data_IF_356643775843
#
_entry.id   IF_356643775843
#
_cell.length_a   1.000
_cell.length_b   1.000
_cell.length_c   1.000
_cell.angle_alpha   90.00
_cell.angle_beta   90.00
_cell.angle_gamma   90.00
#
_symmetry.space_group_name_H-M   'P 1'
#
loop_
_entity.id
_entity.type
_entity.pdbx_description
1 polymer ?
#
# COMPACT_ATOMS: atom_id res chain seq x y z
N UNK A 1 21.18 4.29 -24.19
CA UNK A 1 20.26 4.53 -23.17
C UNK A 1 19.17 3.47 -23.57
N UNK A 2 19.16 2.62 -22.47
CA UNK A 2 18.48 1.79 -22.12
C UNK A 2 17.24 2.26 -21.71
N UNK A 3 15.63 2.78 -22.61
CA UNK A 3 14.95 3.25 -22.45
C UNK A 3 14.04 2.45 -21.22
N UNK A 4 13.71 3.32 -19.87
CA UNK A 4 13.77 2.48 -18.77
C UNK A 4 12.21 1.88 -19.12
N UNK A 5 11.83 0.65 -19.36
CA UNK A 5 10.74 -0.21 -19.30
C UNK A 5 9.63 -0.29 -18.60
N UNK A 6 8.66 0.98 -18.93
CA UNK A 6 7.74 1.10 -18.60
C UNK A 6 6.68 -0.28 -18.48
N UNK A 7 6.94 -1.17 -16.93
CA UNK A 7 5.91 -2.00 -16.63
C UNK A 7 5.32 -1.73 -16.56
N UNK A 8 4.42 -1.07 -15.73
CA UNK A 8 2.93 -0.53 -15.31
C UNK A 8 1.62 -0.69 -16.53
N UNK A 9 0.71 -1.70 -16.24
CA UNK A 9 0.01 -2.16 -17.05
C UNK A 9 -1.32 -1.05 -17.63
N UNK A 10 -1.04 0.18 -16.90
CA UNK A 10 -2.06 1.67 -17.05
C UNK A 10 -1.66 2.84 -16.75
N UNK A 11 -2.24 3.50 -17.02
CA UNK A 11 -1.45 4.72 -16.45
C UNK A 11 -1.32 4.88 -14.89
N UNK A 12 -0.72 5.78 -14.37
CA UNK A 12 -0.57 5.74 -12.95
C UNK A 12 -2.13 6.49 -11.85
N UNK A 13 -2.94 7.23 -12.88
CA UNK A 13 -4.37 7.30 -12.22
C UNK A 13 -5.31 6.00 -12.24
N UNK A 14 -5.51 5.55 -13.36
CA UNK A 14 -6.21 4.42 -13.10
C UNK A 14 -5.86 3.22 -12.44
N UNK A 15 -4.20 2.96 -12.05
CA UNK A 15 -3.58 2.36 -11.20
C UNK A 15 -4.01 2.86 -9.73
N UNK A 16 -4.00 3.88 -9.48
CA UNK A 16 -4.49 5.08 -8.41
C UNK A 16 -5.96 4.61 -7.30
N UNK A 17 -6.92 4.97 -8.83
CA UNK A 17 -8.26 4.26 -8.97
C UNK A 17 -8.51 3.03 -8.03
N UNK A 18 -7.95 2.06 -8.58
CA UNK A 18 -7.99 0.81 -7.93
C UNK A 18 -6.91 0.86 -6.84
N UNK A 19 -6.13 1.05 -6.32
CA UNK A 19 -5.51 1.13 -5.35
C UNK A 19 -6.77 1.44 -4.15
N UNK A 20 -6.96 2.74 -4.34
CA UNK A 20 -8.03 3.22 -3.56
C UNK A 20 -9.37 2.37 -3.35
N UNK A 21 -9.94 1.60 -4.47
CA UNK A 21 -11.19 1.34 -4.28
C UNK A 21 -10.38 0.08 -3.56
N UNK A 22 -9.37 -0.75 -3.82
CA UNK A 22 -8.71 -1.93 -3.16
C UNK A 22 -8.70 -1.55 -1.36
N UNK A 23 -8.19 -0.39 -1.21
CA UNK A 23 -8.02 0.59 0.46
C UNK A 23 -9.68 0.46 1.13
N UNK A 24 -10.60 0.63 0.35
CA UNK A 24 -12.08 0.76 1.24
C UNK A 24 -12.37 -0.79 1.17
N UNK A 25 -12.19 -1.14 0.64
CA UNK A 25 -12.77 -2.59 0.11
C UNK A 25 -11.55 -3.76 1.57
N UNK A 26 -10.57 -3.64 1.93
CA UNK A 26 -9.84 -3.62 3.11
C UNK A 26 -9.88 -3.09 4.26
N UNK A 27 -10.72 -2.29 4.31
CA UNK A 27 -10.98 -1.48 5.23
C UNK A 27 -9.18 -0.90 5.96
N UNK A 28 -8.49 -0.71 5.08
CA UNK A 28 -7.30 0.18 5.04
C UNK A 28 -7.79 1.76 5.37
N UNK A 29 -7.46 2.59 6.39
CA UNK A 29 -7.47 4.12 6.39
C UNK A 29 -6.54 4.78 5.29
N UNK A 30 -7.17 5.81 4.22
CA UNK A 30 -6.46 6.39 3.49
C UNK A 30 -5.49 7.33 3.97
N UNK A 31 -5.35 7.52 5.47
CA UNK A 31 -4.06 8.12 5.75
C UNK A 31 -2.92 7.59 6.21
N UNK A 32 -3.09 5.86 5.98
CA UNK A 32 -2.09 4.54 6.37
C UNK A 32 -1.66 4.54 4.68
N UNK A 33 -1.80 5.16 4.05
CA UNK A 33 -1.37 5.14 2.67
C UNK A 33 -0.49 6.05 2.08
N UNK A 34 0.74 5.26 1.80
CA UNK A 34 2.34 5.81 1.21
C UNK A 34 1.86 5.88 -0.15
N UNK A 35 1.67 7.66 -0.59
CA UNK A 35 1.63 7.60 -2.78
C UNK A 35 2.74 7.42 -2.56
N UNK A 36 3.93 7.71 -2.37
CA UNK A 36 5.21 7.52 -2.68
C UNK A 36 5.70 6.10 -3.04
N UNK A 37 5.13 5.58 -2.11
CA UNK A 37 5.48 3.81 -2.30
C UNK A 37 4.42 3.16 -3.04
N UNK A 38 3.29 3.55 -3.13
CA UNK A 38 2.21 3.21 -4.17
C UNK A 38 2.71 3.46 -5.68
N UNK A 39 3.43 4.59 -6.24
CA UNK A 39 3.95 5.23 -7.57
C UNK A 39 5.30 4.32 -7.65
N UNK A 40 5.99 4.05 -6.62
CA UNK A 40 7.05 3.00 -6.97
C UNK A 40 6.68 1.44 -7.14
N UNK A 41 5.75 0.72 -6.44
CA UNK A 41 4.92 -0.13 -7.19
C UNK A 41 4.14 -0.41 -8.51
N UNK A 42 3.49 0.75 -8.77
CA UNK A 42 3.20 1.28 -10.26
C UNK A 42 4.09 1.15 -11.13
N UNK A 43 5.01 1.92 -10.90
CA UNK A 43 6.51 1.56 -12.10
C UNK A 43 7.15 -0.11 -11.80
N UNK A 44 7.17 -0.92 -10.55
CA UNK A 44 7.11 -2.24 -10.61
C UNK A 44 6.14 -3.26 -11.56
N UNK A 45 5.11 -2.71 -11.71
CA UNK A 45 3.98 -3.26 -13.00
C UNK A 45 3.26 -4.08 -11.91
N UNK A 46 3.38 -3.93 -10.46
CA UNK A 46 1.95 -3.84 -9.71
C UNK A 46 0.40 -3.59 -10.00
N UNK A 47 -0.52 -4.23 -10.08
CA UNK A 47 -1.88 -3.90 -9.54
C UNK A 47 -1.85 -2.79 -8.12
N UNK A 48 -2.97 -2.48 -8.51
CA UNK A 48 -3.47 -1.18 -7.37
C UNK A 48 -3.70 -2.49 -5.87
N UNK A 49 -4.27 -3.72 -6.57
CA UNK A 49 -4.84 -4.62 -4.96
C UNK A 49 -3.48 -5.02 -4.49
N UNK A 50 -2.44 -5.66 -5.50
CA UNK A 50 -1.13 -5.83 -4.53
C UNK A 50 -0.31 -4.98 -3.93
N UNK A 51 -0.25 -3.85 -4.23
CA UNK A 51 0.33 -2.83 -4.11
C UNK A 51 -0.13 -2.50 -2.91
N UNK A 52 -1.29 -2.31 -2.46
CA UNK A 52 -2.29 -2.28 -0.98
C UNK A 52 -1.76 -3.14 -0.02
N UNK A 53 -1.98 -4.33 -0.72
CA UNK A 53 -1.73 -5.62 0.51
C UNK A 53 0.11 -5.34 0.80
N UNK A 54 0.54 -5.60 0.05
CA UNK A 54 2.20 -4.93 0.22
C UNK A 54 1.82 -4.08 1.56
N UNK A 55 2.02 -2.88 1.53
CA UNK A 55 1.62 -1.53 2.35
C UNK A 55 0.78 -2.04 3.30
N UNK A 56 -0.15 -2.98 3.62
CA UNK A 56 -1.13 -3.34 4.46
C UNK A 56 -0.13 -3.62 5.30
N UNK A 57 0.87 -5.51 4.79
CA UNK A 57 1.80 -5.92 5.84
C UNK A 57 2.85 -5.46 6.31
N UNK A 58 3.25 -4.48 5.42
CA UNK A 58 4.72 -4.02 5.97
C UNK A 58 4.01 -2.61 7.17
N UNK A 59 3.17 -2.19 7.11
CA UNK A 59 2.28 -1.62 8.59
C UNK A 59 2.27 -2.48 9.86
N UNK A 60 1.58 -3.30 9.10
CA UNK A 60 1.55 -4.46 10.18
C UNK A 60 2.88 -4.74 10.91
N UNK A 61 3.86 -5.28 9.92
CA UNK A 61 5.37 -5.57 10.63
C UNK A 61 5.56 -4.06 11.35
N UNK A 62 5.63 -2.99 11.20
CA UNK A 62 5.98 -1.77 11.76
C UNK A 62 5.33 -1.34 13.05
N UNK A 63 4.25 -2.78 13.21
CA UNK A 63 3.57 -2.15 14.27
C UNK A 63 2.52 -0.99 14.49
N UNK A 64 2.37 -0.83 13.14
CA UNK A 64 0.99 0.86 12.96
C UNK A 64 0.23 0.61 12.62
N UNK A 65 -0.30 -0.28 11.98
CA UNK A 65 -1.38 -1.09 11.56
C UNK A 65 -1.96 -1.33 12.79
N UNK A 66 -1.44 -2.02 13.77
CA UNK A 66 -2.18 -2.92 14.42
C UNK A 66 -2.72 -1.45 16.02
N UNK A 67 -1.62 -0.28 15.51
CA UNK A 67 -2.53 0.75 16.68
C UNK A 67 -3.55 1.18 16.33
N UNK A 68 -4.13 1.33 15.05
CA UNK A 68 -5.03 2.10 14.63
C UNK A 68 -6.19 0.96 13.52
N UNK A 69 -5.80 -0.30 14.24
CA UNK A 69 -7.66 -1.22 14.12
C UNK A 69 -8.23 -1.26 15.94
N UNK A 70 -9.47 -0.76 15.60
CA UNK A 70 -10.10 -1.36 17.30
C UNK A 70 -10.36 -2.32 17.49
N UNK A 71 -9.19 -1.98 18.16
CA UNK A 71 -9.10 -3.69 19.01
C UNK A 71 -7.36 -3.94 19.03
N UNK A 72 -6.70 -3.65 18.41
CA UNK A 72 -5.42 -3.44 18.72
C UNK A 72 -4.66 -3.70 19.72
N UNK A 73 -4.04 -5.00 20.44
CA UNK A 73 -3.42 -4.61 21.83
C UNK A 73 -1.49 -4.04 21.09
N UNK A 74 -1.40 -2.83 21.71
CA UNK A 74 -0.24 -2.30 21.58
C UNK A 74 1.05 -3.50 22.56
N UNK A 75 1.37 -3.99 21.41
CA UNK A 75 2.04 -5.38 21.56
C UNK A 75 3.34 -4.35 21.86
N UNK A 76 4.01 -3.94 23.69
CA UNK A 76 4.96 -3.33 24.05
C UNK A 76 5.97 -4.07 23.74
N UNK A 77 6.77 -3.71 23.03
CA UNK A 77 8.30 -4.20 22.77
C UNK A 77 8.83 -4.18 23.58
N UNK A 78 9.07 -5.05 24.48
CA UNK A 78 10.14 -5.31 25.76
C UNK A 78 11.24 -5.40 25.20
N UNK A 79 12.02 -4.37 26.33
CA UNK A 79 13.61 -3.95 25.85
C UNK A 79 14.53 -5.02 25.84
#
# INVERSE_FOLDING_TARGET
MSKDYYNGCCEFSTFLEGFLSSARRNKVPLVCINRLQARRHWRMGMTGNEALLTQRMELAREGEYNALTPGGKRSAKRK
#
